data_IF_783157529182
#
_entry.id   IF_783157529182
#
_cell.length_a   1.000
_cell.length_b   1.000
_cell.length_c   1.000
_cell.angle_alpha   90.00
_cell.angle_beta   90.00
_cell.angle_gamma   90.00
#
_symmetry.space_group_name_H-M   'P 1'
#
loop_
_entity.id
_entity.type
_entity.pdbx_description
1 polymer ?
#
# COMPACT_ATOMS: atom_id res chain seq x y z
N UNK A 1 -2.71 12.25 12.73
CA UNK A 1 -2.13 11.60 12.31
C UNK A 1 -1.11 11.05 13.61
N UNK A 2 -1.17 9.60 13.59
CA UNK A 2 -0.58 8.81 14.34
C UNK A 2 1.06 9.38 14.63
N UNK A 3 1.47 8.59 15.76
CA UNK A 3 2.82 9.24 16.25
C UNK A 3 4.10 8.56 14.90
N UNK A 4 4.79 8.81 14.59
CA UNK A 4 6.09 8.55 13.62
C UNK A 4 6.37 7.52 13.56
N UNK A 5 6.29 6.80 15.15
CA UNK A 5 6.94 5.38 15.82
C UNK A 5 5.39 4.52 15.08
N UNK A 6 4.27 4.97 15.50
CA UNK A 6 2.86 3.83 15.24
C UNK A 6 2.78 3.84 13.76
N UNK A 7 3.15 5.03 13.12
CA UNK A 7 2.91 4.99 11.66
C UNK A 7 3.81 3.92 11.25
N UNK A 8 4.98 3.91 11.32
CA UNK A 8 6.09 3.24 10.77
C UNK A 8 5.43 1.90 11.26
N UNK A 9 5.39 1.28 12.34
CA UNK A 9 5.09 0.04 12.95
C UNK A 9 4.01 -0.63 12.89
N UNK A 10 3.03 0.28 12.18
CA UNK A 10 1.58 -0.06 11.67
C UNK A 10 1.63 -0.37 10.36
N UNK A 11 2.60 0.41 9.15
CA UNK A 11 2.55 0.18 8.03
C UNK A 11 3.74 -1.28 7.52
N UNK A 12 4.63 -1.47 8.87
CA UNK A 12 5.52 -2.21 8.93
C UNK A 12 4.55 -3.70 8.86
N UNK A 13 3.96 -4.00 9.73
CA UNK A 13 3.01 -4.90 10.22
C UNK A 13 2.20 -4.92 9.08
N UNK A 14 0.72 -4.16 8.52
CA UNK A 14 -0.51 -4.37 7.67
C UNK A 14 0.02 -4.51 6.40
N UNK A 15 0.84 -3.54 5.76
CA UNK A 15 0.98 -3.98 4.48
C UNK A 15 2.87 -4.88 4.16
N UNK A 16 3.50 -4.39 4.91
CA UNK A 16 4.74 -5.29 4.62
C UNK A 16 4.80 -7.36 4.80
N UNK A 17 4.51 -7.21 6.80
CA UNK A 17 4.00 -8.78 6.65
C UNK A 17 2.88 -9.21 6.21
N UNK A 18 2.02 -8.24 6.13
CA UNK A 18 0.65 -9.66 6.65
C UNK A 18 0.14 -9.43 4.41
N UNK A 19 0.78 -8.29 3.69
CA UNK A 19 0.36 -8.03 2.39
C UNK A 19 1.89 -8.76 1.59
N UNK A 20 3.01 -7.80 1.17
CA UNK A 20 3.81 -8.30 0.77
C UNK A 20 4.48 -9.85 1.04
N UNK A 21 4.76 -9.56 1.98
CA UNK A 21 5.49 -11.21 2.38
C UNK A 21 4.87 -12.51 2.54
N UNK A 22 3.40 -12.15 2.86
CA UNK A 22 2.30 -13.14 3.25
C UNK A 22 2.12 -13.10 1.29
N UNK A 23 2.25 -12.46 0.37
CA UNK A 23 1.63 -12.66 -0.82
C UNK A 23 2.98 -13.96 -1.42
N UNK A 24 4.44 -13.04 -1.41
CA UNK A 24 5.79 -13.76 -2.03
C UNK A 24 5.14 -15.28 -1.16
N UNK A 25 5.46 -15.24 0.06
CA UNK A 25 5.43 -16.94 0.68
C UNK A 25 4.07 -17.30 0.08
N UNK A 26 2.94 -17.27 -0.46
CA UNK A 26 2.00 -17.71 -0.52
C UNK A 26 2.09 -18.74 -2.25
N UNK A 27 2.67 -17.29 -2.88
CA UNK A 27 2.94 -17.49 -4.63
C UNK A 27 4.01 -17.97 -4.95
N UNK A 28 5.59 -18.03 -4.29
CA UNK A 28 6.73 -18.42 -4.34
C UNK A 28 7.08 -17.40 -5.57
N UNK A 29 6.49 -16.12 -5.87
CA UNK A 29 7.08 -15.10 -7.13
C UNK A 29 7.87 -13.76 -6.75
N UNK A 30 8.83 -14.00 -7.27
CA UNK A 30 10.09 -12.92 -7.67
C UNK A 30 9.31 -11.69 -8.22
N UNK A 31 8.23 -11.45 -8.92
CA UNK A 31 7.95 -10.43 -9.63
C UNK A 31 6.53 -9.79 -9.12
N UNK A 32 5.99 -8.83 -8.95
CA UNK A 32 5.08 -8.07 -8.17
C UNK A 32 4.46 -6.81 -8.53
N UNK A 33 3.15 -7.08 -8.69
CA UNK A 33 2.62 -5.66 -9.19
C UNK A 33 2.03 -5.27 -8.16
N UNK A 34 2.22 -3.91 -7.65
CA UNK A 34 1.06 -3.21 -6.28
C UNK A 34 0.50 -2.01 -6.91
N UNK A 35 -0.39 -1.72 -6.53
CA UNK A 35 -1.34 -0.83 -6.19
C UNK A 35 -1.76 -0.41 -5.01
N UNK A 36 -1.18 0.88 -4.58
CA UNK A 36 -1.19 1.57 -3.08
C UNK A 36 -2.41 2.75 -3.66
N UNK A 37 -3.48 2.45 -2.43
CA UNK A 37 -4.63 3.54 -2.28
C UNK A 37 -4.15 4.76 -1.39
N UNK A 38 -4.16 6.12 -1.79
CA UNK A 38 -3.82 6.83 -0.44
C UNK A 38 -1.73 6.70 -0.46
N UNK A 39 -1.03 7.54 -1.31
CA UNK A 39 0.48 7.87 -1.11
C UNK A 39 0.80 8.45 -0.17
N UNK A 40 0.00 9.14 0.24
CA UNK A 40 0.34 10.22 1.71
C UNK A 40 1.65 10.74 1.19
N UNK A 41 2.39 10.46 2.58
CA UNK A 41 3.62 10.69 2.97
C UNK A 41 4.88 9.72 1.89
N UNK A 42 4.26 8.77 1.43
CA UNK A 42 5.27 7.66 0.73
C UNK A 42 6.08 6.98 1.64
N UNK A 43 5.34 6.65 3.06
CA UNK A 43 6.03 6.08 3.89
C UNK A 43 6.24 4.17 3.34
N UNK A 44 4.55 3.36 2.87
CA UNK A 44 4.65 2.45 2.25
C UNK A 44 5.05 2.38 0.98
N UNK A 45 5.17 3.09 0.21
CA UNK A 45 5.98 3.14 -1.13
C UNK A 45 7.89 2.99 -0.65
N UNK A 46 8.19 3.85 0.40
CA UNK A 46 9.45 3.33 0.52
C UNK A 46 10.05 2.61 1.35
N UNK A 47 9.25 2.20 2.22
CA UNK A 47 9.07 0.28 2.91
C UNK A 47 9.42 -0.72 2.01
N UNK A 48 8.56 -0.63 1.19
CA UNK A 48 8.34 -1.63 0.23
C UNK A 48 9.73 -1.76 -0.50
N UNK A 49 10.02 -0.33 -0.99
CA UNK A 49 11.77 -0.29 -2.36
C UNK A 49 12.36 -1.19 -1.14
N UNK A 50 12.52 -0.61 0.08
CA UNK A 50 13.89 -1.43 1.40
C UNK A 50 13.58 -2.90 1.47
N UNK A 51 12.35 -3.24 1.44
CA UNK A 51 12.35 -4.99 1.13
C UNK A 51 12.67 -5.58 0.21
N UNK A 52 11.92 -4.95 -1.21
CA UNK A 52 12.88 -5.06 -2.70
C UNK A 52 14.64 -5.52 -2.47
N UNK A 53 14.91 -4.28 -1.82
CA UNK A 53 16.25 -4.09 -2.09
C UNK A 53 17.17 -5.56 -1.27
N UNK A 54 16.49 -6.01 -0.20
CA UNK A 54 16.89 -6.76 0.57
C UNK A 54 17.11 -8.37 0.40
N UNK A 55 15.71 -8.46 -0.75
CA UNK A 55 15.14 -9.63 -1.00
C UNK A 55 15.41 -10.04 -2.70
N UNK A 56 16.16 -9.10 -3.68
CA UNK A 56 16.11 -9.40 -4.89
C UNK A 56 14.60 -9.60 -5.58
N UNK A 57 13.41 -8.87 -4.64
CA UNK A 57 12.18 -9.03 -5.41
C UNK A 57 12.14 -7.86 -6.18
N UNK A 58 11.61 -8.17 -7.66
CA UNK A 58 11.37 -6.78 -8.47
C UNK A 58 10.22 -6.40 -7.84
N UNK A 59 9.74 -5.31 -7.73
CA UNK A 59 8.62 -4.69 -7.62
C UNK A 59 8.03 -3.68 -8.86
N UNK A 60 7.30 -3.52 -9.13
CA UNK A 60 6.25 -2.51 -9.91
C UNK A 60 5.25 -1.62 -8.77
N UNK A 61 5.31 -0.70 -8.99
CA UNK A 61 4.43 -0.20 -7.72
C UNK A 61 3.80 1.27 -7.99
N UNK A 62 2.82 0.94 -8.09
CA UNK A 62 1.68 2.16 -8.60
C UNK A 62 0.90 3.00 -7.26
N UNK A 63 1.11 3.98 -6.93
CA UNK A 63 0.81 4.80 -5.86
C UNK A 63 -0.55 5.69 -6.05
N UNK A 64 -1.97 5.57 -5.58
CA UNK A 64 -2.67 6.83 -6.22
C UNK A 64 -2.86 7.87 -5.04
N UNK A 65 -3.02 9.45 -5.54
CA UNK A 65 -3.54 10.14 -4.30
C UNK A 65 -4.23 10.99 -4.91
N UNK A 66 -5.24 11.61 -4.31
CA UNK A 66 -6.24 12.65 -4.81
C UNK A 66 -5.74 13.97 -4.11
N UNK A 67 -5.66 13.38 -3.64
CA UNK A 67 -4.54 14.87 -2.43
C UNK A 67 -3.36 15.42 -2.71
N UNK A 68 -2.46 15.40 -3.12
CA UNK A 68 -1.36 15.18 -2.56
C UNK A 68 -0.23 16.53 -1.75
N UNK A 69 0.24 15.81 -0.75
CA UNK A 69 0.59 16.70 0.34
C UNK A 69 2.04 17.91 -0.30
N UNK A 70 1.61 18.98 0.36
CA UNK A 70 3.07 20.04 0.03
C UNK A 70 4.18 19.47 0.03
N UNK A 71 5.34 20.26 -0.95
CA UNK A 71 6.74 19.70 -0.35
C UNK A 71 6.78 20.33 0.98
N UNK A 72 6.66 21.67 1.58
CA UNK A 72 6.64 22.01 2.37
C UNK A 72 6.22 21.26 4.08
N UNK A 73 5.17 20.59 3.41
CA UNK A 73 4.96 19.61 4.39
C UNK A 73 4.81 18.54 4.29
N UNK A 74 6.04 17.71 3.73
CA UNK A 74 6.99 16.65 3.85
C UNK A 74 8.40 16.55 4.35
N UNK A 75 8.94 17.95 4.09
CA UNK A 75 9.90 18.34 4.68
C UNK A 75 9.89 18.18 6.60
N UNK A 76 8.69 18.76 7.39
CA UNK A 76 8.31 18.77 8.21
C UNK A 76 8.55 17.63 9.07
N UNK A 77 8.02 16.37 8.23
CA UNK A 77 7.86 14.92 9.07
C UNK A 77 9.44 14.58 9.34
N UNK A 78 10.24 14.75 8.56
CA UNK A 78 11.74 14.40 9.36
C UNK A 78 12.06 12.81 9.13
N UNK A 79 11.01 12.33 7.94
CA UNK A 79 11.03 10.34 8.38
C UNK A 79 12.45 10.12 8.10
N UNK A 80 13.88 10.78 7.91
CA UNK A 80 15.27 10.29 7.11
C UNK A 80 15.75 9.59 8.62
N UNK A 81 15.29 10.74 9.75
CA UNK A 81 16.13 10.00 10.94
C UNK A 81 15.61 8.19 11.51
N UNK A 82 14.55 8.65 11.10
CA UNK A 82 13.96 6.72 11.30
C UNK A 82 14.83 5.64 10.28
N UNK A 83 15.51 6.12 9.54
CA UNK A 83 16.01 4.87 8.66
C UNK A 83 17.60 5.34 8.38
N UNK A 84 18.42 6.55 9.01
CA UNK A 84 19.52 7.14 8.77
C UNK A 84 20.56 6.18 9.37
N UNK A 85 20.27 5.11 9.57
CA UNK A 85 21.41 4.30 9.97
C UNK A 85 21.79 3.10 8.75
N UNK A 86 21.16 3.49 7.76
CA UNK A 86 21.71 2.16 6.60
C UNK A 86 21.46 3.05 5.32
N UNK A 87 22.62 2.70 4.87
CA UNK A 87 23.40 2.62 2.96
C UNK A 87 22.52 1.96 2.30
N UNK A 88 21.46 2.51 1.89
CA UNK A 88 20.57 2.54 0.99
C UNK A 88 20.13 2.99 -0.29
N UNK A 89 20.38 2.64 -1.71
CA UNK A 89 20.68 3.14 -2.90
C UNK A 89 19.50 4.81 -3.10
N UNK A 90 18.68 4.39 -2.43
CA UNK A 90 17.48 5.67 -2.33
C UNK A 90 17.18 6.33 -0.75
N UNK A 91 17.09 7.56 -0.14
CA UNK A 91 16.92 7.72 1.21
C UNK A 91 15.10 8.02 1.04
N UNK A 92 14.38 8.17 1.99
CA UNK A 92 13.11 8.63 2.10
C UNK A 92 12.90 10.13 0.97
N UNK A 93 13.75 10.78 1.26
CA UNK A 93 13.76 12.67 0.98
C UNK A 93 13.96 11.80 -1.05
N UNK A 94 14.50 11.40 -1.28
CA UNK A 94 14.54 10.94 -3.00
C UNK A 94 13.14 10.55 -3.15
N UNK A 95 11.97 9.65 -2.09
CA UNK A 95 10.78 9.53 -2.77
C UNK A 95 9.79 10.75 -2.78
N UNK A 96 10.37 11.59 -2.19
CA UNK A 96 9.35 12.82 -1.98
C UNK A 96 9.48 14.24 -3.06
N UNK A 97 11.04 13.89 -3.72
CA UNK A 97 11.24 14.96 -4.83
C UNK A 97 10.91 13.94 -5.69
N UNK A 98 10.28 12.75 -6.29
CA UNK A 98 9.91 12.01 -7.40
C UNK A 98 8.73 12.75 -8.15
N UNK A 99 8.68 12.66 -9.08
CA UNK A 99 7.65 13.37 -10.12
C UNK A 99 6.13 12.66 -10.22
N UNK A 100 5.32 12.95 -9.86
CA UNK A 100 3.52 12.77 -10.36
C UNK A 100 3.66 12.57 -11.81
N UNK A 101 2.44 11.20 -12.00
CA UNK A 101 2.38 10.96 -13.38
C UNK A 101 3.78 10.21 -14.12
N UNK A 102 4.72 10.04 -14.15
CA UNK A 102 5.84 9.64 -14.01
C UNK A 102 6.47 7.73 -13.81
N UNK A 103 6.62 7.23 -14.36
CA UNK A 103 7.16 5.99 -14.29
C UNK A 103 8.66 6.07 -14.45
N UNK A 104 9.23 5.80 -12.55
CA UNK A 104 10.57 6.01 -12.67
C UNK A 104 11.45 4.43 -12.38
N UNK A 105 12.06 4.15 -12.34
CA UNK A 105 13.06 2.96 -12.19
C UNK A 105 14.22 3.32 -11.38
N UNK A 106 13.46 3.50 -10.33
CA UNK A 106 14.76 3.61 -9.16
C UNK A 106 15.97 2.96 -8.91
N UNK A 107 15.82 0.74 -9.10
CA UNK A 107 16.75 0.47 -8.86
C UNK A 107 16.47 -0.42 -10.40
N UNK A 108 17.47 -1.45 -10.44
CA UNK A 108 17.20 -2.70 -10.97
C UNK A 108 15.50 -3.41 -10.65
N UNK A 109 15.32 -3.37 -9.46
CA UNK A 109 14.63 -4.21 -8.99
C UNK A 109 13.10 -3.35 -8.46
N UNK A 110 13.42 -2.29 -8.48
CA UNK A 110 11.64 -1.22 -7.89
C UNK A 110 11.76 -0.18 -8.88
N UNK A 111 10.60 -0.22 -9.45
CA UNK A 111 10.12 0.52 -10.58
C UNK A 111 8.57 1.67 -9.46
N UNK A 112 8.29 2.89 -9.49
CA UNK A 112 7.57 3.83 -9.01
C UNK A 112 6.54 4.53 -9.58
N UNK A 113 5.22 4.42 -9.78
CA UNK A 113 4.64 5.66 -10.50
C UNK A 113 3.69 6.17 -9.60
N UNK A 114 3.37 7.41 -9.14
CA UNK A 114 2.90 7.91 -8.24
C UNK A 114 2.08 8.65 -9.51
N UNK A 115 0.75 8.51 -9.13
CA UNK A 115 -0.34 8.95 -10.04
C UNK A 115 -1.22 10.23 -9.05
N UNK A 116 -1.65 11.41 -9.48
CA UNK A 116 -2.34 12.42 -8.91
C UNK A 116 -3.53 12.38 -9.80
N UNK A 117 -4.80 11.22 -9.16
CA UNK A 117 -6.20 11.01 -9.53
C UNK A 117 -6.50 9.85 -8.60
N UNK A 118 -7.84 10.42 -8.03
CA UNK A 118 -8.75 9.69 -7.33
C UNK A 118 -8.87 7.91 -7.52
N UNK A 119 -9.24 6.88 -6.36
CA UNK A 119 -9.50 5.95 -6.90
C UNK A 119 -11.11 5.35 -7.65
N UNK A 120 -11.78 6.62 -7.62
CA UNK A 120 -12.77 6.45 -8.57
C UNK A 120 -12.32 6.84 -10.28
N UNK A 121 -11.84 7.87 -10.67
CA UNK A 121 -11.55 8.19 -11.50
C UNK A 121 -10.56 7.45 -12.01
N UNK A 122 -9.36 6.41 -11.46
CA UNK A 122 -8.09 5.88 -11.70
C UNK A 122 -8.69 4.30 -12.76
N UNK A 123 -8.65 4.21 -13.66
CA UNK A 123 -8.46 3.03 -15.06
C UNK A 123 -7.49 2.41 -15.28
N UNK A 124 -7.34 1.13 -15.45
CA UNK A 124 -6.66 0.83 -16.26
C UNK A 124 -6.83 -0.66 -16.63
N UNK A 125 -5.87 -1.19 -17.80
CA UNK A 125 -6.25 -2.62 -18.04
C UNK A 125 -5.28 -3.73 -17.22
N UNK A 126 -4.26 -2.72 -16.92
CA UNK A 126 -3.60 -3.90 -15.67
C UNK A 126 -4.05 -4.37 -14.46
N UNK A 127 -3.50 -6.11 -13.97
CA UNK A 127 -3.90 -6.50 -13.01
C UNK A 127 -2.73 -6.27 -12.07
N UNK A 128 -3.05 -6.64 -10.62
CA UNK A 128 -2.21 -6.08 -9.25
C UNK A 128 -1.82 -7.68 -8.90
N UNK A 129 -0.97 -8.07 -8.03
CA UNK A 129 -0.42 -9.09 -7.20
C UNK A 129 -0.97 -8.27 -5.50
N UNK A 130 -1.17 -7.30 -5.57
CA UNK A 130 -1.44 -6.64 -3.87
C UNK A 130 -2.00 -5.51 -4.25
N UNK A 131 -3.42 -5.23 -3.61
CA UNK A 131 -3.85 -3.57 -3.16
C UNK A 131 -3.35 -3.08 -1.69
N UNK A 132 -2.52 -2.65 -1.73
CA UNK A 132 -2.61 -1.54 -0.34
C UNK A 132 -3.67 -0.39 0.21
N UNK A 133 -4.57 -1.35 0.70
CA UNK A 133 -6.08 -0.25 0.87
C UNK A 133 -5.54 1.04 2.43
N UNK A 134 -4.79 2.03 1.43
CA UNK A 134 -4.38 2.88 3.33
C UNK A 134 -5.41 4.40 2.83
N UNK A 135 -6.39 4.12 2.51
CA UNK A 135 -7.51 4.94 2.20
C UNK A 135 -7.56 5.96 3.37
N UNK A 136 -8.30 7.13 3.64
CA UNK A 136 -8.61 7.31 5.05
C UNK A 136 -9.49 6.85 5.70
N UNK A 137 -9.78 6.70 6.87
CA UNK A 137 -10.60 6.09 7.75
C UNK A 137 -12.25 5.68 7.44
N UNK A 138 -13.31 5.26 7.13
CA UNK A 138 -14.59 5.38 6.87
C UNK A 138 -14.95 6.01 8.06
N UNK A 139 -14.91 6.84 8.79
CA UNK A 139 -15.40 8.08 9.81
C UNK A 139 -15.23 9.04 8.91
N UNK A 140 -13.56 9.59 8.02
CA UNK A 140 -13.11 10.82 7.30
C UNK A 140 -14.11 10.44 5.94
N UNK A 141 -14.12 9.47 4.94
CA UNK A 141 -14.41 9.16 3.98
C UNK A 141 -14.92 8.22 3.85
N UNK A 142 -16.00 7.71 4.20
CA UNK A 142 -17.20 6.62 3.80
C UNK A 142 -17.30 5.97 2.99
N UNK A 143 -17.58 7.00 1.57
CA UNK A 143 -17.40 6.79 0.28
C UNK A 143 -16.64 5.95 -0.59
N UNK A 144 -15.10 5.52 0.06
CA UNK A 144 -14.00 4.69 -0.53
C UNK A 144 -14.52 3.56 0.48
N UNK A 145 -14.84 3.35 0.79
CA UNK A 145 -15.25 2.11 1.50
C UNK A 145 -16.74 1.28 1.27
N UNK A 146 -17.22 1.93 0.70
CA UNK A 146 -18.34 1.16 -0.50
C UNK A 146 -17.99 0.23 -1.27
N UNK A 147 -19.51 -0.99 -1.49
CA UNK A 147 -19.06 -2.26 -1.79
C UNK A 147 -18.85 -2.00 -3.49
N UNK A 148 -18.88 -1.34 -4.04
CA UNK A 148 -18.36 -0.96 -5.23
C UNK A 148 -17.04 -0.86 -5.49
N UNK A 149 -16.32 -0.26 -4.57
CA UNK A 149 -14.27 -0.15 -4.73
C UNK A 149 -14.37 -1.41 -4.00
N UNK A 150 -14.92 -2.20 -3.42
CA UNK A 150 -14.47 -3.69 -3.05
C UNK A 150 -14.35 -4.76 -4.20
N UNK A 151 -15.32 -3.90 -5.02
CA UNK A 151 -15.73 -5.35 -6.25
C UNK A 151 -14.56 -4.97 -7.55
N UNK A 152 -14.00 -3.44 -7.57
CA UNK A 152 -13.54 -2.67 -7.95
C UNK A 152 -11.86 -3.17 -7.78
N UNK A 153 -11.66 -3.48 -6.59
CA UNK A 153 -10.17 -4.17 -6.17
C UNK A 153 -10.11 -5.49 -6.49
N UNK A 154 -11.33 -6.67 -6.30
CA UNK A 154 -11.07 -7.50 -6.49
C UNK A 154 -11.31 -8.17 -8.30
N UNK A 155 -11.50 -6.90 -8.74
CA UNK A 155 -11.49 -6.93 -10.73
C UNK A 155 -9.95 -6.79 -10.82
N UNK A 156 -9.11 -5.62 -10.39
CA UNK A 156 -8.05 -5.49 -10.35
C UNK A 156 -7.49 -6.30 -10.13
N UNK A 157 -7.35 -7.28 -9.29
CA UNK A 157 -6.45 -8.11 -8.82
C UNK A 157 -6.32 -9.38 -9.64
N UNK A 158 -4.94 -10.20 -9.76
CA UNK A 158 -4.84 -11.00 -10.07
C UNK A 158 -5.32 -12.40 -9.46
N UNK A 159 -5.50 -13.81 -9.72
CA UNK A 159 -5.55 -15.21 -8.81
C UNK A 159 -4.42 -15.12 -8.09
N UNK A 160 -5.24 -15.34 -7.01
CA UNK A 160 -4.36 -15.32 -5.55
C UNK A 160 -3.30 -13.84 -5.17
N UNK A 161 -4.20 -12.96 -5.93
CA UNK A 161 -3.99 -11.64 -5.35
C UNK A 161 -4.43 -11.26 -4.35
N UNK A 162 -3.88 -10.02 -3.19
CA UNK A 162 -4.09 -10.32 -1.88
C UNK A 162 -4.77 -8.56 -2.28
N UNK A 163 -5.65 -8.24 -1.38
CA UNK A 163 -5.98 -7.06 -0.46
C UNK A 163 -5.44 -6.88 0.54
N UNK A 164 -4.99 -5.76 1.74
CA UNK A 164 -5.07 -5.55 2.74
C UNK A 164 -4.98 -4.16 3.45
N UNK A 165 -5.70 -3.95 4.23
CA UNK A 165 -5.76 -2.62 5.04
C UNK A 165 -6.03 -2.89 6.65
N UNK A 166 -5.57 -1.75 6.91
CA UNK A 166 -5.56 -1.44 8.81
C UNK A 166 -7.12 -1.44 9.43
N UNK A 167 -7.97 -1.91 8.34
CA UNK A 167 -9.81 -1.20 8.86
C UNK A 167 -10.13 -3.06 8.62
N UNK A 168 -10.66 -3.03 10.12
CA UNK A 168 -11.16 -4.05 10.61
C UNK A 168 -12.86 -4.60 10.91
N UNK A 169 -13.61 -2.77 10.00
CA UNK A 169 -15.19 -2.71 10.28
C UNK A 169 -15.73 -4.24 9.46
N UNK A 170 -17.05 -4.62 10.27
CA UNK A 170 -17.32 -5.50 9.71
C UNK A 170 -18.15 -5.55 8.59
N UNK A 171 -19.10 -3.82 8.39
CA UNK A 171 -19.44 -3.46 7.01
C UNK A 171 -17.94 -3.95 5.85
N UNK A 172 -17.22 -3.87 6.23
CA UNK A 172 -15.89 -3.87 5.26
C UNK A 172 -15.96 -5.00 4.65
N UNK A 173 -15.75 -5.66 5.78
CA UNK A 173 -15.30 -7.46 5.43
C UNK A 173 -16.87 -7.86 4.79
N UNK A 174 -17.54 -7.80 5.24
CA UNK A 174 -19.21 -8.66 4.49
C UNK A 174 -18.87 -7.61 2.87
N UNK A 175 -18.91 -6.33 2.74
CA UNK A 175 -19.03 -6.01 0.85
C UNK A 175 -17.37 -6.86 0.31
N UNK A 176 -15.80 -7.27 1.13
CA UNK A 176 -15.01 -7.81 0.43
C UNK A 176 -15.62 -9.57 -0.17
N UNK A 177 -16.22 -10.01 1.15
CA UNK A 177 -16.63 -11.04 0.65
C UNK A 177 -17.82 -11.48 -0.31
N UNK A 178 -18.37 -10.10 0.00
CA UNK A 178 -19.37 -10.00 -1.59
C UNK A 178 -19.01 -9.61 -2.35
N UNK A 179 -17.98 -9.24 -2.52
CA UNK A 179 -17.03 -9.33 -4.12
C UNK A 179 -16.62 -10.12 -4.34
N UNK A 180 -16.60 -11.28 -3.34
CA UNK A 180 -15.60 -12.51 -3.83
C UNK A 180 -14.28 -12.66 -3.17
N UNK A 181 -13.87 -12.15 -2.56
CA UNK A 181 -12.61 -12.50 -1.40
C UNK A 181 -12.84 -13.40 -0.67
N UNK A 182 -12.02 -14.34 -0.34
CA UNK A 182 -11.47 -14.84 1.13
C UNK A 182 -10.75 -14.11 1.96
N UNK A 183 -11.83 -13.67 2.95
CA UNK A 183 -11.76 -13.40 3.74
C UNK A 183 -11.32 -13.14 5.30
N UNK A 184 -9.99 -13.04 5.47
CA UNK A 184 -9.32 -13.44 7.15
C UNK A 184 -9.47 -12.11 7.68
N UNK A 185 -9.72 -12.14 9.46
CA UNK A 185 -9.54 -11.48 10.43
C UNK A 185 -8.33 -11.62 11.29
N UNK A 186 -7.10 -11.05 11.12
CA UNK A 186 -5.72 -11.14 11.50
C UNK A 186 -5.03 -10.48 12.75
N UNK A 187 -4.30 -10.70 13.36
CA UNK A 187 -4.49 -9.63 14.62
C UNK A 187 -3.48 -8.47 13.68
N UNK A 188 -4.39 -7.04 14.16
CA UNK A 188 -3.94 -5.86 13.72
C UNK A 188 -3.13 -5.11 14.65
N UNK A 189 -2.08 -4.32 13.83
CA UNK A 189 -1.01 -3.32 14.90
C UNK A 189 -1.39 -3.36 16.05
N UNK A 190 -0.35 -2.83 17.01
CA UNK A 190 0.11 -1.99 18.45
C UNK A 190 -1.30 -1.30 18.76
N UNK A 191 -2.56 -1.18 19.22
CA UNK A 191 -3.25 -0.59 19.44
C UNK A 191 -4.75 -1.36 18.54
N UNK A 192 -4.82 -1.68 18.18
CA UNK A 192 -5.69 -2.16 17.16
C UNK A 192 -5.77 -3.92 17.52
N UNK A 193 -6.87 -4.50 17.88
CA UNK A 193 -7.51 -6.02 17.90
C UNK A 193 -7.18 -6.92 16.49
N UNK A 194 -7.44 -6.20 16.06
CA UNK A 194 -8.04 -7.01 14.28
C UNK A 194 -7.76 -6.12 13.26
N UNK A 195 -6.82 -6.71 11.88
CA UNK A 195 -7.26 -5.66 11.15
C UNK A 195 -7.69 -7.00 9.56
N UNK A 196 -7.86 -7.05 8.31
CA UNK A 196 -8.41 -7.24 7.30
C UNK A 196 -7.63 -7.38 6.05
N UNK A 197 -7.50 -8.51 5.95
CA UNK A 197 -6.58 -9.39 4.33
C UNK A 197 -8.05 -10.11 3.47
N UNK A 198 -8.50 -9.81 2.17
CA UNK A 198 -8.91 -10.57 0.92
C UNK A 198 -7.85 -10.67 0.25
N UNK A 199 -8.24 -12.31 -0.12
CA UNK A 199 -7.11 -13.18 -1.21
C UNK A 199 -8.38 -12.93 -2.35
N UNK A 200 -8.04 -13.14 -3.38
CA UNK A 200 -9.00 -13.09 -4.82
C UNK A 200 -8.39 -14.94 -4.97
N UNK A 201 -9.25 -15.85 -4.89
CA UNK A 201 -9.01 -17.31 -5.62
C UNK A 201 -9.00 -17.74 -7.00
#
# INVERSE_FOLDING_TARGET
>A
YHSRHGALTESRMVYLKEGLKYWINKNQKINCQILELGYGTGLIAYLTFLESEKKQNTIEYTSLEAYPLLKDELVDLKYNYLFGKYNYSKTFDDFSKLDWDIKQKLTSNFSLIKKEISFEEFNTKKSFDIIFYDAFGAHAQPELWESKWMKKCFELLNPGGVWVSYCSKGIVRRSLEAAGFNVSRIPGPPGKREMLRGVKS
#
